data_IF_403030837043
#
_entry.id   IF_403030837043
#
_cell.length_a   1.000
_cell.length_b   1.000
_cell.length_c   1.000
_cell.angle_alpha   90.00
_cell.angle_beta   90.00
_cell.angle_gamma   90.00
#
_symmetry.space_group_name_H-M   'P 1'
#
loop_
_entity.id
_entity.type
_entity.pdbx_description
1 polymer ?
#
# COMPACT_ATOMS: atom_id res chain seq x y z
N UNK A 1 -2.36 19.75 14.22
CA UNK A 1 -2.30 18.34 14.16
C UNK A 1 -3.01 17.50 13.70
N UNK A 2 -4.25 18.17 13.54
CA UNK A 2 -5.75 17.31 12.61
C UNK A 2 -5.54 17.47 11.35
N UNK A 3 -5.09 18.41 10.43
CA UNK A 3 -4.65 18.30 9.25
C UNK A 3 -3.83 17.47 8.73
N UNK A 4 -2.69 17.60 8.91
CA UNK A 4 -1.74 16.04 9.43
C UNK A 4 -2.08 14.75 9.20
N UNK A 5 -2.84 14.73 10.24
CA UNK A 5 -3.80 13.20 10.09
C UNK A 5 -4.78 12.59 8.94
N UNK A 6 -5.11 13.82 9.05
CA UNK A 6 -6.20 13.86 7.54
C UNK A 6 -5.81 13.70 6.41
N UNK A 7 -4.18 14.37 6.03
CA UNK A 7 -3.28 14.22 4.97
C UNK A 7 -3.08 13.32 4.65
N UNK A 8 -2.31 12.29 6.24
CA UNK A 8 -1.86 10.84 6.21
C UNK A 8 -2.50 9.99 5.95
N UNK A 9 -4.15 9.77 6.03
CA UNK A 9 -4.84 9.13 6.41
C UNK A 9 -5.57 9.07 4.38
N UNK A 10 -5.54 10.16 3.98
CA UNK A 10 -5.41 10.09 2.21
C UNK A 10 -4.63 9.60 1.56
N UNK A 11 -3.25 10.04 1.87
CA UNK A 11 -2.55 9.49 0.90
C UNK A 11 -2.18 8.18 1.44
N UNK A 12 -2.19 7.76 2.45
CA UNK A 12 -2.34 6.20 2.99
C UNK A 12 -3.68 5.07 2.38
N UNK A 13 -4.83 5.63 2.35
CA UNK A 13 -5.75 5.25 1.49
C UNK A 13 -5.57 5.16 0.16
N UNK A 14 -4.71 6.09 -0.54
CA UNK A 14 -4.63 5.66 -1.90
C UNK A 14 -3.11 4.48 -1.68
N UNK A 15 -2.43 4.64 -1.18
CA UNK A 15 -1.04 3.53 -1.49
C UNK A 15 -1.65 2.28 -1.09
N UNK A 16 -2.66 2.25 -0.41
CA UNK A 16 -3.71 1.17 0.52
C UNK A 16 -4.48 0.39 -0.56
N UNK A 17 -4.98 1.26 -1.31
CA UNK A 17 -5.59 0.77 -2.70
C UNK A 17 -5.23 0.26 -4.04
N UNK A 18 -3.91 0.49 -4.36
CA UNK A 18 -2.98 -0.28 -5.20
C UNK A 18 -2.60 -1.27 -5.09
N UNK A 19 -2.67 -2.01 -6.88
CA UNK A 19 -2.39 -3.87 -7.32
C UNK A 19 -1.44 -3.66 -6.44
N UNK A 20 -0.09 -2.79 -5.99
CA UNK A 20 1.29 -3.42 -5.54
C UNK A 20 0.87 -3.60 -4.30
N UNK A 21 -0.18 -3.07 -3.26
CA UNK A 21 -0.16 -3.22 -1.91
C UNK A 21 -0.62 -4.82 -2.06
N UNK A 22 -1.87 -5.06 -2.58
CA UNK A 22 -2.19 -6.37 -2.56
C UNK A 22 -1.27 -7.70 -3.07
N UNK A 23 0.01 -7.40 -4.17
CA UNK A 23 0.35 -8.02 -4.34
C UNK A 23 1.88 -8.36 -3.36
N UNK A 24 2.18 -6.69 -2.91
CA UNK A 24 3.08 -6.81 -1.80
C UNK A 24 2.86 -8.04 -0.47
N UNK A 25 1.69 -8.03 0.10
CA UNK A 25 0.63 -8.55 1.27
C UNK A 25 0.85 -10.49 0.73
N UNK A 26 0.21 -10.35 -0.29
CA UNK A 26 0.12 -11.84 -0.79
C UNK A 26 1.70 -12.83 -0.95
N UNK A 27 2.26 -11.64 -1.58
CA UNK A 27 3.71 -12.41 -1.79
C UNK A 27 4.75 -12.63 -0.43
N UNK A 28 4.16 -11.76 0.79
CA UNK A 28 4.99 -11.92 2.11
C UNK A 28 4.28 -13.46 2.60
N UNK A 29 3.10 -13.41 1.86
CA UNK A 29 2.42 -14.71 2.88
C UNK A 29 3.22 -15.98 2.39
N UNK A 30 3.02 -15.28 1.15
CA UNK A 30 3.95 -17.10 -0.09
C UNK A 30 5.23 -17.31 0.46
N UNK A 31 5.46 -16.26 1.03
CA UNK A 31 7.40 -15.86 1.10
C UNK A 31 8.00 -16.26 -0.07
N UNK A 32 7.76 -15.41 -0.95
CA UNK A 32 8.31 -15.13 -2.56
C UNK A 32 8.53 -13.88 -2.99
N UNK A 33 9.40 -13.56 -3.35
CA UNK A 33 9.53 -11.92 -4.01
C UNK A 33 7.91 -11.65 -4.33
N UNK A 34 7.93 -10.10 -4.37
CA UNK A 34 6.74 -9.27 -4.35
C UNK A 34 7.18 -8.91 -5.99
N UNK A 35 6.58 -8.72 -6.86
CA UNK A 35 6.49 -8.15 -8.38
C UNK A 35 5.25 -7.04 -8.43
N UNK A 36 6.19 -5.21 -8.31
CA UNK A 36 5.67 -4.35 -8.00
C UNK A 36 5.67 -3.72 -9.40
N UNK A 37 4.64 -3.13 -9.88
CA UNK A 37 4.53 -2.27 -11.19
C UNK A 37 4.11 -0.82 -11.45
N UNK A 38 4.15 -0.56 -9.84
CA UNK A 38 4.30 1.18 -9.76
C UNK A 38 2.73 1.64 -9.66
N UNK A 39 1.43 0.67 -9.40
CA UNK A 39 0.16 0.52 -9.45
C UNK A 39 -0.72 0.16 -8.53
#
# INVERSE_FOLDING_TARGET
QAEGMALEASLFGLCAGTEDKDEGTQAFLQKRAAKFKGR
#
